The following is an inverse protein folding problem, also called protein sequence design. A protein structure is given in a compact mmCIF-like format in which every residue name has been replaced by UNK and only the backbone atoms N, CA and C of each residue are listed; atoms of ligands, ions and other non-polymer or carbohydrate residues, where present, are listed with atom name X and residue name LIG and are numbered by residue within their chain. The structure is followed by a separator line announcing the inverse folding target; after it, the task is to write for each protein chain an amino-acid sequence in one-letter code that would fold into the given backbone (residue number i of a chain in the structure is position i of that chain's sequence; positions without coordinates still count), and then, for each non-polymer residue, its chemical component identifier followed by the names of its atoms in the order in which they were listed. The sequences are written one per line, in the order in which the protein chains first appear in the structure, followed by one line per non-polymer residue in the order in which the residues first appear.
data_IF_774775215625
#
_entry.id   IF_774775215625
#
_cell.length_a   1.000
_cell.length_b   1.000
_cell.length_c   1.000
_cell.angle_alpha   90.00
_cell.angle_beta   90.00
_cell.angle_gamma   90.00
#
_symmetry.space_group_name_H-M   'P 1'
#
loop_
_entity.id
_entity.type
_entity.pdbx_description
1 polymer ?
#
# COMPACT_ATOMS: atom_id res chain seq x y z
N UNK A 1 63.09 -2.22 -39.60
CA UNK A 1 61.97 -2.96 -38.29
C UNK A 1 61.16 -1.38 -38.41
N UNK A 2 60.05 -1.21 -38.77
CA UNK A 2 59.47 -0.33 -38.21
C UNK A 2 57.80 -0.21 -38.26
N UNK A 3 56.98 -0.37 -37.21
CA UNK A 3 56.03 -0.97 -36.48
C UNK A 3 54.40 0.37 -37.44
N UNK A 4 53.47 -0.33 -37.75
CA UNK A 4 52.20 0.33 -37.87
C UNK A 4 51.91 1.21 -36.63
N UNK A 5 50.56 1.92 -37.39
CA UNK A 5 50.24 2.83 -36.47
C UNK A 5 48.32 2.39 -35.82
N UNK A 6 48.35 2.31 -34.42
CA UNK A 6 46.79 2.23 -34.20
C UNK A 6 45.86 2.87 -34.68
N UNK A 7 44.44 2.08 -35.03
CA UNK A 7 42.87 2.60 -35.22
C UNK A 7 43.10 2.66 -33.93
N UNK A 8 42.15 3.74 -33.09
CA UNK A 8 41.91 3.93 -32.06
C UNK A 8 39.89 4.32 -32.69
N UNK A 9 38.84 4.08 -32.10
CA UNK A 9 37.66 3.42 -32.32
C UNK A 9 36.88 5.34 -31.66
N UNK A 10 36.02 5.77 -32.28
CA UNK A 10 35.57 6.96 -32.22
C UNK A 10 34.58 6.73 -31.04
N UNK A 11 34.10 8.14 -30.21
CA UNK A 11 33.58 7.90 -29.26
C UNK A 11 31.43 7.77 -29.62
N UNK A 12 30.97 7.10 -28.56
CA UNK A 12 29.80 6.43 -28.23
C UNK A 12 28.60 7.64 -28.56
N UNK A 13 27.56 7.63 -29.68
CA UNK A 13 26.70 8.21 -29.59
C UNK A 13 25.77 8.67 -28.10
N UNK A 14 25.43 9.27 -27.20
CA UNK A 14 24.39 9.11 -26.11
C UNK A 14 23.08 8.68 -26.47
N UNK A 15 23.14 7.26 -25.72
CA UNK A 15 21.54 7.14 -25.62
C UNK A 15 20.70 7.89 -24.66
N UNK A 16 19.47 7.75 -25.15
CA UNK A 16 18.59 9.35 -24.24
C UNK A 16 17.70 8.16 -23.45
N UNK A 17 18.79 9.17 -22.38
CA UNK A 17 18.16 8.92 -21.07
C UNK A 17 16.24 9.17 -20.64
N UNK A 18 15.74 8.10 -20.31
CA UNK A 18 14.28 8.12 -19.87
C UNK A 18 13.90 9.38 -19.00
N UNK A 19 12.86 10.08 -19.86
CA UNK A 19 12.80 11.33 -19.47
C UNK A 19 12.24 11.70 -18.11
N UNK A 20 12.83 12.12 -17.28
CA UNK A 20 12.02 11.88 -15.50
C UNK A 20 10.79 12.74 -15.55
N UNK A 21 9.96 12.26 -15.66
CA UNK A 21 8.28 12.73 -15.39
C UNK A 21 8.26 13.96 -14.76
N UNK A 22 7.86 14.93 -14.88
CA UNK A 22 7.40 15.99 -14.37
C UNK A 22 6.95 15.53 -13.06
N UNK A 23 7.22 15.91 -11.65
CA UNK A 23 6.38 15.88 -10.50
C UNK A 23 5.64 17.07 -10.55
N UNK A 24 4.56 17.39 -11.35
CA UNK A 24 3.41 18.28 -11.13
C UNK A 24 2.55 17.45 -10.33
N UNK A 25 2.31 18.35 -9.09
CA UNK A 25 0.89 17.55 -7.95
C UNK A 25 0.21 17.69 -9.06
N UNK A 26 -0.59 16.04 -9.11
CA UNK A 26 -1.82 15.92 -9.90
C UNK A 26 -3.24 16.85 -9.20
N UNK A 27 -3.79 17.66 -9.78
CA UNK A 27 -5.07 18.01 -9.10
C UNK A 27 -5.85 16.78 -8.78
N UNK A 28 -6.50 17.36 -7.10
CA UNK A 28 -7.70 16.29 -6.57
C UNK A 28 -8.66 16.36 -7.74
N UNK A 29 -8.43 15.04 -8.73
CA UNK A 29 -9.68 15.12 -9.31
C UNK A 29 -10.63 14.67 -8.84
N UNK A 30 -11.68 15.15 -9.02
CA UNK A 30 -13.00 14.17 -8.83
C UNK A 30 -13.70 13.40 -9.62
N UNK A 31 -14.56 13.00 -9.34
CA UNK A 31 -15.99 12.23 -10.16
C UNK A 31 -16.33 13.15 -11.44
N UNK A 32 -16.47 14.69 -11.16
CA UNK A 32 -17.23 15.46 -12.25
C UNK A 32 -16.43 15.86 -12.90
N UNK A 33 -14.65 16.09 -12.91
CA UNK A 33 -13.75 16.22 -13.39
C UNK A 33 -13.40 15.17 -14.98
N UNK A 34 -13.55 14.05 -14.55
CA UNK A 34 -13.74 12.86 -15.19
C UNK A 34 -15.03 13.04 -16.23
N UNK A 35 -16.14 13.48 -16.02
CA UNK A 35 -17.56 13.20 -16.75
C UNK A 35 -17.12 14.35 -17.61
N UNK A 36 -16.67 15.23 -16.94
CA UNK A 36 -16.20 16.63 -17.97
C UNK A 36 -15.38 16.43 -19.17
N UNK A 37 -13.80 15.88 -18.52
CA UNK A 37 -13.15 15.56 -19.59
C UNK A 37 -13.59 14.58 -20.26
N UNK A 38 -14.15 13.44 -20.11
CA UNK A 38 -15.13 12.82 -21.20
C UNK A 38 -16.13 13.24 -22.16
N UNK A 39 -16.92 14.19 -21.75
CA UNK A 39 -17.80 15.05 -22.36
C UNK A 39 -16.88 15.68 -23.93
N UNK A 40 -15.94 16.45 -22.90
CA UNK A 40 -15.25 17.25 -24.51
C UNK A 40 -14.59 16.35 -25.05
N UNK A 41 -13.54 15.27 -24.57
CA UNK A 41 -13.48 14.14 -25.36
C UNK A 41 -14.31 13.72 -26.82
N UNK A 42 -15.28 13.99 -26.23
CA UNK A 42 -16.62 13.24 -27.13
C UNK A 42 -17.30 14.49 -28.47
N UNK A 43 -17.00 15.55 -27.39
CA UNK A 43 -17.16 16.47 -28.57
C UNK A 43 -16.39 16.29 -29.68
N UNK A 44 -15.05 16.27 -29.95
CA UNK A 44 -14.35 15.55 -30.76
C UNK A 44 -15.09 14.13 -32.02
N UNK A 45 -15.62 13.62 -31.28
CA UNK A 45 -15.88 12.53 -32.38
C UNK A 45 -15.36 11.24 -32.21
N UNK A 46 -15.06 11.35 -31.03
CA UNK A 46 -14.23 10.16 -30.60
C UNK A 46 -15.34 8.91 -29.61
N UNK A 47 -15.28 8.07 -30.21
CA UNK A 47 -16.28 6.79 -30.11
C UNK A 47 -15.69 6.75 -28.39
N UNK A 48 -16.46 6.40 -26.98
CA UNK A 48 -16.69 6.12 -26.22
C UNK A 48 -15.53 5.47 -25.56
N UNK A 49 -15.19 4.01 -26.10
CA UNK A 49 -14.01 3.16 -25.92
C UNK A 49 -13.04 4.22 -26.10
N UNK A 50 -12.10 4.86 -27.23
CA UNK A 50 -11.15 5.65 -27.21
C UNK A 50 -11.05 6.53 -26.34
N UNK A 51 -12.57 7.10 -26.32
CA UNK A 51 -11.98 8.13 -24.87
C UNK A 51 -11.95 7.26 -23.36
N UNK A 52 -12.15 6.38 -22.90
CA UNK A 52 -11.81 5.49 -22.06
C UNK A 52 -10.16 5.06 -21.86
N UNK A 53 -9.87 4.75 -23.45
CA UNK A 53 -8.55 4.12 -23.88
C UNK A 53 -7.70 5.77 -23.34
N UNK A 54 -7.93 6.80 -24.10
CA UNK A 54 -7.36 8.05 -23.65
C UNK A 54 -7.20 8.28 -21.97
N UNK A 55 -8.28 8.12 -21.45
CA UNK A 55 -8.28 8.57 -19.88
C UNK A 55 -7.18 7.57 -18.75
N UNK A 56 -7.41 6.14 -19.20
CA UNK A 56 -6.73 5.50 -18.85
C UNK A 56 -4.90 5.45 -19.28
N UNK A 57 -4.73 6.04 -20.40
CA UNK A 57 -3.34 6.07 -20.70
C UNK A 57 -2.92 6.98 -20.26
N UNK A 58 -3.67 8.24 -20.02
CA UNK A 58 -3.17 9.54 -19.49
C UNK A 58 -3.32 9.00 -17.56
N UNK A 59 -3.93 8.14 -17.68
CA UNK A 59 -3.81 8.10 -15.60
C UNK A 59 -4.57 8.72 -15.12
N UNK A 60 -5.39 9.40 -16.06
CA UNK A 60 -6.58 10.81 -15.55
C UNK A 60 -7.60 10.46 -14.50
N UNK A 61 -7.35 9.54 -13.39
CA UNK A 61 -7.88 9.00 -12.11
C UNK A 61 -8.06 9.82 -10.73
N UNK A 62 -9.06 9.83 -10.40
CA UNK A 62 -9.06 10.63 -9.17
C UNK A 62 -8.14 9.60 -8.13
N UNK A 63 -7.15 10.55 -7.50
CA UNK A 63 -6.25 9.80 -6.22
C UNK A 63 -6.67 10.55 -4.88
N UNK A 64 -6.47 9.76 -3.85
CA UNK A 64 -6.20 10.16 -2.51
C UNK A 64 -4.86 9.56 -1.72
N UNK A 65 -4.07 10.36 -1.15
CA UNK A 65 -3.08 10.46 -0.39
C UNK A 65 -3.02 10.37 0.99
N UNK A 66 -2.51 9.35 0.87
CA UNK A 66 -2.68 8.84 2.91
C UNK A 66 -1.06 8.74 3.57
N UNK A 67 -0.90 9.27 5.03
CA UNK A 67 0.80 9.54 4.92
C UNK A 67 0.60 9.25 6.88
N UNK A 68 1.56 8.29 6.93
CA UNK A 68 1.91 8.39 8.55
C UNK A 68 3.52 8.87 8.53
N UNK A 69 3.68 10.14 9.33
CA UNK A 69 5.39 10.95 9.35
C UNK A 69 5.53 10.33 10.87
N UNK A 70 5.02 9.22 11.27
CA UNK A 70 5.76 9.22 12.96
C UNK A 70 6.66 8.01 12.71
N UNK A 71 7.71 7.79 13.78
CA UNK A 71 8.21 6.93 13.94
C UNK A 71 7.05 5.97 14.65
N UNK A 72 7.08 4.33 13.83
CA UNK A 72 6.62 3.16 14.64
C UNK A 72 7.16 1.88 14.82
N UNK A 73 7.72 1.61 16.02
CA UNK A 73 7.80 0.23 16.14
C UNK A 73 6.88 -0.59 16.72
N UNK A 74 7.84 -2.09 15.65
CA UNK A 74 7.12 -3.11 16.33
C UNK A 74 7.99 -4.09 17.58
N UNK A 75 8.19 -4.14 18.35
CA UNK A 75 9.36 -5.19 19.04
C UNK A 75 8.62 -6.11 19.92
N UNK A 76 9.60 -7.35 19.24
CA UNK A 76 9.47 -8.80 20.23
C UNK A 76 10.19 -9.00 21.23
N UNK A 77 9.70 -8.36 22.23
CA UNK A 77 10.32 -7.85 23.50
C UNK A 77 9.75 -9.13 24.68
N UNK A 78 9.11 -10.53 24.34
CA UNK A 78 8.58 -10.97 25.59
C UNK A 78 7.60 -12.05 25.07
N UNK A 79 7.90 -13.21 25.59
CA UNK A 79 7.13 -14.57 24.89
C UNK A 79 5.74 -14.73 25.57
N UNK A 80 4.46 -14.72 24.29
CA UNK A 80 5.15 -14.84 22.66
C UNK A 80 5.55 -13.91 22.28
N UNK A 81 6.53 -14.55 21.71
CA UNK A 81 7.12 -13.34 20.68
C UNK A 81 7.02 -12.57 19.41
N UNK A 82 5.98 -12.68 19.41
CA UNK A 82 5.28 -11.65 18.01
C UNK A 82 4.32 -10.18 18.55
N UNK A 83 4.84 -9.28 17.54
CA UNK A 83 4.19 -8.09 17.69
C UNK A 83 3.66 -7.55 16.66
N UNK A 84 2.64 -7.03 16.67
CA UNK A 84 2.18 -5.83 15.79
C UNK A 84 1.57 -4.28 16.15
N UNK A 85 2.34 -3.59 15.20
CA UNK A 85 2.20 -2.23 15.33
C UNK A 85 1.42 -1.49 14.19
N UNK A 86 0.39 -0.93 14.58
CA UNK A 86 -0.47 -0.30 13.80
C UNK A 86 0.48 0.79 12.77
N UNK A 87 0.62 1.37 12.09
CA UNK A 87 1.41 2.15 11.10
C UNK A 87 0.55 3.22 9.82
N UNK A 88 -0.29 2.59 9.89
CA UNK A 88 -1.38 3.92 9.09
C UNK A 88 -2.88 3.01 9.09
N UNK A 89 -3.68 4.02 9.49
CA UNK A 89 -5.51 3.82 8.91
C UNK A 89 -5.86 4.99 7.84
N UNK A 90 -6.55 4.16 6.70
CA UNK A 90 -6.82 5.09 5.91
C UNK A 90 -8.28 4.58 5.49
N UNK A 91 -9.23 5.85 5.94
CA UNK A 91 -10.61 5.89 5.36
C UNK A 91 -10.53 5.54 3.44
N UNK A 92 -10.56 4.30 2.95
CA UNK A 92 -10.84 3.89 1.32
C UNK A 92 -11.41 4.00 0.61
N UNK A 93 -12.94 3.48 1.18
CA UNK A 93 -13.69 3.63 0.42
C UNK A 93 -14.97 3.90 1.49
N UNK A 94 -15.59 4.39 2.54
CA UNK A 94 -15.75 5.36 3.38
C UNK A 94 -16.64 6.29 2.82
N UNK A 95 -17.88 6.85 4.00
CA UNK A 95 -18.90 7.92 3.07
C UNK A 95 -17.87 8.91 3.14
N UNK A 96 -16.95 9.50 3.78
CA UNK A 96 -15.58 10.68 4.00
C UNK A 96 -15.39 10.71 2.56
N UNK A 97 -14.71 9.50 2.19
CA UNK A 97 -13.75 9.39 1.00
C UNK A 97 -14.70 9.80 -0.24
N UNK A 98 -16.29 9.19 0.22
CA UNK A 98 -16.93 9.06 -1.49
C UNK A 98 -17.11 10.46 -1.88
N UNK A 99 -17.77 11.68 -0.86
CA UNK A 99 -17.88 12.66 -0.37
C UNK A 99 -16.53 13.46 -0.87
N UNK A 100 -15.51 12.89 -0.28
CA UNK A 100 -14.32 14.14 -1.24
C UNK A 100 -13.87 14.17 -2.54
N UNK A 101 -14.06 12.97 -3.15
CA UNK A 101 -14.35 12.15 -4.59
C UNK A 101 -15.90 12.50 -5.31
N UNK A 102 -16.68 14.05 -4.23
CA UNK A 102 -18.07 13.95 -5.14
C UNK A 102 -18.67 12.37 -5.80
N UNK A 103 -18.57 11.33 -5.36
CA UNK A 103 -19.14 10.23 -5.96
C UNK A 103 -20.37 9.28 -5.17
N UNK A 104 -20.51 10.23 -4.21
CA UNK A 104 -21.58 9.67 -3.54
C UNK A 104 -23.08 8.45 -4.01
N UNK A 105 -23.29 8.77 -5.09
CA UNK A 105 -24.21 8.06 -5.94
C UNK A 105 -23.98 7.49 -7.24
N UNK A 106 -22.52 7.46 -6.80
CA UNK A 106 -21.86 6.44 -8.59
C UNK A 106 -20.79 5.28 -7.70
N UNK A 107 -21.16 4.21 -8.71
CA UNK A 107 -20.22 3.15 -7.68
C UNK A 107 -19.10 3.26 -7.95
N UNK A 108 -18.26 2.94 -6.91
CA UNK A 108 -16.62 3.75 -7.07
C UNK A 108 -16.07 1.91 -6.66
N UNK A 109 -14.60 1.98 -7.49
CA UNK A 109 -14.42 1.13 -6.99
C UNK A 109 -12.78 1.49 -6.94
N UNK A 110 -12.06 0.94 -6.18
CA UNK A 110 -10.53 1.21 -6.08
C UNK A 110 -9.56 0.11 -7.32
N UNK A 111 -9.12 1.16 -7.96
CA UNK A 111 -7.76 0.58 -9.35
C UNK A 111 -6.68 -0.14 -9.34
N UNK A 112 -5.74 0.77 -8.17
CA UNK A 112 -4.56 0.47 -7.54
C UNK A 112 -4.41 0.71 -6.23
N UNK A 113 -3.64 0.58 -5.32
CA UNK A 113 -3.09 1.04 -4.57
C UNK A 113 -1.81 1.11 -4.11
N UNK A 114 -0.61 1.92 -4.40
CA UNK A 114 0.45 2.05 -4.08
C UNK A 114 0.94 2.56 -2.76
N UNK A 115 2.15 1.73 -2.22
CA UNK A 115 2.88 1.69 -1.04
C UNK A 115 4.08 2.38 -0.88
N UNK A 116 4.50 3.44 -0.87
CA UNK A 116 5.90 4.05 -0.14
C UNK A 116 6.32 3.89 0.96
N UNK A 117 6.95 2.80 1.03
CA UNK A 117 7.63 2.58 2.52
C UNK A 117 9.16 2.76 3.08
N UNK A 118 9.50 3.55 3.88
CA UNK A 118 10.89 3.45 4.51
C UNK A 118 10.73 2.59 6.31
N UNK A 119 11.09 1.61 5.73
CA UNK A 119 11.48 0.18 7.40
C UNK A 119 12.56 -0.33 7.15
N UNK A 120 12.99 -0.65 8.26
CA UNK A 120 14.11 -1.61 8.57
C UNK A 120 14.31 -2.63 9.88
N UNK A 121 14.79 -3.40 10.05
CA UNK A 121 15.19 -3.73 11.21
C UNK A 121 15.51 -3.40 12.62
N UNK A 122 16.24 -3.91 13.23
CA UNK A 122 16.69 -3.50 14.47
C UNK A 122 18.46 -3.02 14.11
N UNK A 123 18.41 -3.08 12.91
CA UNK A 123 20.11 -2.51 11.96
C UNK A 123 21.30 -3.09 12.47
N UNK A 124 20.63 -4.48 12.84
CA UNK A 124 21.96 -5.63 13.27
C UNK A 124 21.80 -7.09 12.95
N UNK A 125 22.23 -8.06 12.10
CA UNK A 125 22.27 -9.31 11.96
C UNK A 125 23.77 -10.06 12.37
N UNK A 126 23.61 -10.99 12.66
CA UNK A 126 25.07 -12.09 13.14
C UNK A 126 25.13 -13.22 11.95
N UNK A 127 24.38 -13.07 10.51
CA UNK A 127 24.41 -13.73 9.90
C UNK A 127 24.85 -13.20 8.69
N UNK A 128 25.46 -13.87 7.95
CA UNK A 128 27.13 -13.10 6.93
C UNK A 128 25.84 -12.94 5.58
N UNK A 129 25.86 -12.11 4.92
CA UNK A 129 25.47 -12.19 3.40
C UNK A 129 23.78 -11.55 3.53
N UNK A 130 22.91 -11.41 4.41
CA UNK A 130 21.88 -11.28 4.30
C UNK A 130 21.41 -9.51 4.68
N UNK A 131 22.76 -8.88 5.09
CA UNK A 131 22.62 -7.35 5.42
C UNK A 131 22.25 -7.01 3.87
N UNK A 132 21.21 -6.17 4.23
CA UNK A 132 20.76 -4.69 2.82
C UNK A 132 20.27 -5.85 1.85
N UNK A 133 19.50 -7.34 2.70
CA UNK A 133 18.16 -7.95 1.86
C UNK A 133 17.06 -7.91 2.44
N UNK A 134 16.33 -8.43 2.01
CA UNK A 134 14.91 -8.48 2.58
C UNK A 134 14.22 -9.94 3.36
N UNK A 135 15.65 -10.84 3.81
CA UNK A 135 15.20 -11.96 4.73
C UNK A 135 15.63 -11.70 6.04
N UNK A 136 14.52 -11.38 6.65
CA UNK A 136 14.19 -10.97 7.61
C UNK A 136 12.85 -11.24 8.39
N UNK A 137 12.69 -11.32 10.02
CA UNK A 137 11.34 -11.70 10.61
C UNK A 137 10.66 -10.32 11.16
N UNK A 138 10.70 -9.30 10.36
CA UNK A 138 10.16 -8.33 10.59
C UNK A 138 9.35 -7.90 8.98
N UNK A 139 8.41 -7.32 9.19
CA UNK A 139 7.51 -7.01 7.76
C UNK A 139 6.34 -6.01 8.38
N UNK A 140 6.11 -5.55 7.14
CA UNK A 140 4.46 -5.04 7.30
C UNK A 140 3.98 -5.69 6.76
N UNK A 141 2.67 -5.42 6.46
CA UNK A 141 1.44 -6.41 6.46
C UNK A 141 -0.05 -5.34 6.23
N UNK A 142 -1.00 -5.36 5.04
CA UNK A 142 -2.31 -4.45 5.26
C UNK A 142 -3.24 -5.38 5.29
N UNK A 143 -4.21 -4.62 6.29
CA UNK A 143 -5.74 -5.70 6.42
C UNK A 143 -6.42 -4.27 5.92
N UNK A 144 -7.72 -5.27 5.28
CA UNK A 144 -9.23 -4.60 5.14
C UNK A 144 -10.11 -4.58 6.18
N UNK A 145 -10.15 -3.49 6.88
CA UNK A 145 -11.58 -3.29 7.95
C UNK A 145 -12.85 -3.08 7.46
N UNK A 146 -13.98 -3.47 7.35
CA UNK A 146 -15.12 -3.38 7.41
C UNK A 146 -16.39 -3.34 8.15
N UNK A 147 -16.86 -2.33 8.34
CA UNK A 147 -18.60 -2.11 8.87
C UNK A 147 -19.25 -3.62 8.97
N UNK A 148 -19.56 -3.88 10.12
CA UNK A 148 -20.41 -4.87 9.97
C UNK A 148 -21.97 -4.60 9.46
N UNK A 149 -22.87 -5.48 8.94
CA UNK A 149 -24.07 -5.40 8.67
C UNK A 149 -24.90 -5.43 10.07
N UNK A 150 -26.22 -4.82 9.91
CA UNK A 150 -26.92 -4.39 11.18
C UNK A 150 -26.58 -3.93 12.20
N UNK A 151 -25.40 -3.23 12.58
CA UNK A 151 -24.74 -2.37 13.43
C UNK A 151 -24.82 -0.76 12.96
N UNK A 152 -25.71 -0.03 13.20
CA UNK A 152 -26.54 1.05 13.09
C UNK A 152 -24.88 1.83 12.26
N UNK A 153 -25.11 2.49 11.31
CA UNK A 153 -24.15 3.37 10.43
C UNK A 153 -23.81 4.46 11.66
N UNK A 154 -24.60 5.06 12.35
CA UNK A 154 -23.97 6.28 13.02
C UNK A 154 -23.08 6.02 14.42
N UNK A 155 -22.37 4.67 14.58
CA UNK A 155 -21.72 4.58 15.18
C UNK A 155 -19.91 4.96 14.68
N UNK A 156 -19.54 4.42 13.73
CA UNK A 156 -18.43 3.70 12.58
C UNK A 156 -17.52 5.64 12.46
N UNK A 157 -18.16 6.62 12.77
CA UNK A 157 -17.79 8.18 12.76
C UNK A 157 -16.65 8.47 13.81
N UNK A 158 -17.01 7.86 14.92
CA UNK A 158 -16.35 8.78 15.97
C UNK A 158 -14.84 7.58 16.08
N UNK A 159 -13.60 8.56 15.29
CA UNK A 159 -12.20 8.50 15.14
C UNK A 159 -11.50 7.51 16.29
N UNK A 160 -11.23 6.64 16.03
CA UNK A 160 -10.99 5.40 17.38
C UNK A 160 -9.86 6.32 17.60
N UNK A 161 -9.45 6.70 19.43
CA UNK A 161 -8.16 6.51 19.87
C UNK A 161 -7.33 5.15 19.55
N UNK A 162 -6.94 5.11 18.35
CA UNK A 162 -6.08 3.64 17.87
C UNK A 162 -5.29 3.89 18.77
N UNK A 163 -4.11 4.43 19.19
CA UNK A 163 -3.27 4.23 20.20
C UNK A 163 -3.46 3.52 21.37
N UNK A 164 -4.37 3.64 22.07
CA UNK A 164 -5.12 3.15 23.15
C UNK A 164 -5.26 1.63 22.57
N UNK A 165 -5.95 1.45 21.48
CA UNK A 165 -6.67 -0.24 21.16
C UNK A 165 -4.82 -0.45 20.92
N UNK A 166 -4.48 -0.20 20.35
CA UNK A 166 -2.86 -0.80 19.89
C UNK A 166 -1.77 -1.19 20.50
N UNK A 167 -1.67 0.04 21.67
CA UNK A 167 -0.41 -0.75 22.98
C UNK A 167 -1.09 -2.03 23.92
N UNK A 168 -2.22 -2.46 23.78
CA UNK A 168 -2.18 -3.41 24.28
C UNK A 168 -2.12 -5.05 23.94
N UNK A 169 -2.06 -4.81 22.49
CA UNK A 169 -2.26 -6.42 21.54
C UNK A 169 -1.08 -6.31 21.12
N UNK A 170 -0.86 -7.89 20.22
CA UNK A 170 0.59 -8.24 20.24
C UNK A 170 0.02 -8.68 18.87
N UNK A 171 -1.04 -9.34 18.55
CA UNK A 171 -1.41 -9.77 16.65
C UNK A 171 -2.52 -9.11 16.22
N UNK A 172 -2.49 -9.66 14.69
CA UNK A 172 -3.95 -8.51 13.87
C UNK A 172 -5.10 -9.53 14.94
N UNK A 173 -5.35 -10.88 15.08
CA UNK A 173 -6.38 -11.53 15.37
C UNK A 173 -6.70 -11.09 17.10
N UNK A 174 -5.64 -10.42 17.81
CA UNK A 174 -5.97 -9.97 18.92
C UNK A 174 -7.00 -8.33 19.26
N UNK A 175 -6.46 -7.79 17.91
CA UNK A 175 -7.38 -6.69 17.35
C UNK A 175 -8.92 -7.27 17.08
N UNK A 176 -9.42 -8.18 16.13
CA UNK A 176 -10.38 -8.77 15.87
C UNK A 176 -11.99 -8.56 16.71
N UNK A 177 -11.66 -8.77 17.70
CA UNK A 177 -12.38 -9.13 19.02
C UNK A 177 -12.85 -7.80 19.55
N UNK A 178 -11.78 -6.46 19.28
CA UNK A 178 -12.01 -5.19 20.08
C UNK A 178 -12.57 -4.83 18.69
N UNK A 179 -12.19 -4.58 17.23
CA UNK A 179 -13.04 -4.00 16.20
C UNK A 179 -14.24 -4.37 16.26
N UNK A 180 -14.30 -5.73 16.69
CA UNK A 180 -15.78 -6.22 16.32
C UNK A 180 -16.98 -5.84 17.37
N UNK A 181 -16.76 -5.54 18.77
CA UNK A 181 -17.33 -4.86 19.82
C UNK A 181 -17.11 -3.69 19.50
N UNK A 182 -16.95 -2.90 18.12
CA UNK A 182 -17.48 -1.71 17.82
C UNK A 182 -18.09 -1.59 16.11
N UNK A 183 -18.74 -2.69 16.06
CA UNK A 183 -19.31 -2.94 14.60
C UNK A 183 -18.18 -3.06 13.51
N UNK A 184 -17.27 -3.48 13.67
CA UNK A 184 -16.74 -3.50 12.46
C UNK A 184 -15.85 -4.73 12.26
N UNK A 185 -15.01 -5.44 11.17
CA UNK A 185 -14.74 -6.59 11.40
C UNK A 185 -13.36 -7.02 10.36
N UNK A 186 -12.47 -7.37 10.50
CA UNK A 186 -11.54 -7.76 9.39
C UNK A 186 -12.06 -8.85 8.02
N UNK A 187 -11.96 -8.42 6.90
CA UNK A 187 -12.11 -8.93 5.42
C UNK A 187 -10.88 -10.02 6.23
N UNK A 188 -11.21 -11.21 5.52
CA UNK A 188 -10.29 -12.78 5.75
C UNK A 188 -10.05 -12.63 3.99
N UNK A 189 -8.74 -12.68 3.99
CA UNK A 189 -7.93 -13.12 2.77
C UNK A 189 -8.63 -14.58 2.06
N UNK A 190 -8.70 -14.42 1.03
CA UNK A 190 -9.30 -15.53 -0.19
C UNK A 190 -8.05 -15.86 -0.60
N UNK A 191 -8.04 -17.39 -0.66
CA UNK A 191 -7.04 -17.91 -1.41
C UNK A 191 -5.65 -17.90 -0.38
N UNK A 192 -4.60 -19.10 -1.24
CA UNK A 192 -3.00 -18.90 -0.77
C UNK A 192 -1.94 -18.33 -1.25
N UNK A 193 -2.45 -16.81 -1.16
CA UNK A 193 -1.49 -15.15 -1.41
C UNK A 193 0.15 -15.63 -0.21
N UNK A 194 0.93 -15.14 -1.11
CA UNK A 194 2.02 -15.05 0.01
C UNK A 194 1.90 -14.38 1.47
N UNK A 195 2.29 -15.46 2.34
CA UNK A 195 2.02 -15.27 3.78
C UNK A 195 2.82 -14.92 4.22
N UNK A 196 4.08 -14.83 3.74
CA UNK A 196 5.70 -14.48 4.42
C UNK A 196 5.77 -15.15 6.00
N UNK A 197 6.28 -14.39 6.76
CA UNK A 197 6.50 -15.20 7.98
C UNK A 197 5.02 -15.28 9.09
N UNK A 198 3.58 -14.96 8.74
CA UNK A 198 2.42 -15.28 8.72
C UNK A 198 2.15 -16.76 9.22
N UNK A 199 2.75 -17.59 8.71
CA UNK A 199 2.85 -19.22 9.02
C UNK A 199 1.38 -19.28 10.34
N UNK A 200 0.80 -19.91 10.22
CA UNK A 200 -0.11 -20.16 11.54
C UNK A 200 -1.25 -19.11 11.95
N UNK A 201 -0.63 -18.35 11.53
CA UNK A 201 -1.88 -16.53 12.19
C UNK A 201 -3.72 -16.56 11.26
N UNK A 202 -4.16 -16.53 11.11
CA UNK A 202 -5.79 -16.40 11.09
C UNK A 202 -5.39 -15.24 9.46
N UNK A 203 -6.04 -15.59 8.65
CA UNK A 203 -5.81 -14.92 7.00
C UNK A 203 -6.18 -13.44 7.36
N UNK A 204 -6.26 -12.54 8.25
CA UNK A 204 -6.65 -11.63 8.74
C UNK A 204 -5.71 -10.07 7.86
N UNK A 205 -4.81 -10.54 6.82
CA UNK A 205 -3.86 -9.67 6.42
C UNK A 205 -3.15 -10.08 5.14
N UNK A 206 -2.97 -9.39 4.43
CA UNK A 206 -1.99 -9.83 3.44
C UNK A 206 -0.79 -8.77 3.79
N UNK A 207 0.33 -9.89 3.19
CA UNK A 207 1.78 -9.76 3.42
C UNK A 207 2.17 -8.42 2.25
N UNK A 208 2.47 -7.34 3.38
CA UNK A 208 2.80 -6.22 1.89
C UNK A 208 4.48 -6.31 1.56
N UNK A 209 5.76 -6.04 2.50
CA UNK A 209 6.76 -5.75 2.33
C UNK A 209 7.28 -6.63 3.60
N UNK A 210 8.68 -7.22 3.96
CA UNK A 210 9.82 -7.18 4.28
C UNK A 210 10.72 -6.19 4.92
N UNK A 211 10.52 -5.88 6.16
CA UNK A 211 11.94 -5.17 6.26
C UNK A 211 13.27 -4.99 6.26
N UNK A 212 13.91 -3.88 5.65
CA UNK A 212 15.20 -3.93 5.55
C UNK A 212 16.84 -4.52 6.39
N UNK A 213 17.10 -5.19 6.32
CA UNK A 213 18.12 -6.11 7.10
C UNK A 213 19.11 -5.20 7.71
N UNK A 214 19.86 -4.58 8.42
CA UNK A 214 21.38 -4.34 8.97
C UNK A 214 21.23 -2.93 8.47
N UNK A 215 20.35 -2.46 7.54
CA UNK A 215 20.48 -1.08 7.07
C UNK A 215 19.68 0.41 7.60
N UNK A 216 20.59 1.13 8.59
CA UNK A 216 20.07 1.77 9.52
C UNK A 216 19.05 2.94 8.81
N UNK A 217 19.47 3.53 7.11
CA UNK A 217 18.51 4.40 6.70
C UNK A 217 18.37 4.22 5.12
N UNK A 218 17.47 2.66 5.33
CA UNK A 218 17.29 2.39 3.81
C UNK A 218 16.39 3.51 3.45
N UNK A 219 16.76 3.15 1.50
CA UNK A 219 16.27 4.17 0.48
C UNK A 219 14.67 4.09 0.87
N UNK A 220 13.41 4.16 0.32
CA UNK A 220 12.15 4.03 0.39
C UNK A 220 12.05 3.40 -0.78
N UNK A 221 11.11 2.26 -0.53
CA UNK A 221 10.65 0.96 -1.38
C UNK A 221 9.55 1.16 -1.55
N UNK A 222 8.67 1.21 -3.07
CA UNK A 222 7.49 1.18 -3.63
C UNK A 222 6.93 -0.39 -4.28
N UNK A 223 5.91 -0.66 -3.60
CA UNK A 223 5.04 -1.40 -3.68
C UNK A 223 3.72 -1.00 -4.19
N UNK A 224 3.00 -1.81 -5.32
CA UNK A 224 1.68 -1.56 -6.09
C UNK A 224 1.17 -2.81 -6.56
N UNK A 225 -0.02 -2.65 -5.81
CA UNK A 225 -1.13 -3.37 -5.97
C UNK A 225 -1.92 -3.29 -6.98
N UNK A 226 -2.68 -4.29 -7.87
CA UNK A 226 -3.62 -3.96 -8.45
C UNK A 226 -4.36 -5.34 -8.63
N UNK A 227 -5.79 -5.09 -9.39
CA UNK A 227 -6.43 -6.34 -9.85
C UNK A 227 -6.34 -7.39 -10.41
N UNK A 228 -4.92 -7.01 -12.01
CA UNK A 228 -4.11 -7.54 -12.63
C UNK A 228 -2.40 -7.95 -12.39
N UNK A 229 -2.00 -7.49 -11.32
CA UNK A 229 -0.73 -7.75 -11.13
C UNK A 229 -0.12 -6.79 -9.50
N UNK A 230 0.61 -6.57 -9.59
CA UNK A 230 1.66 -6.20 -8.76
C UNK A 230 3.04 -6.13 -9.03
N UNK A 231 3.58 -4.79 -8.27
CA UNK A 231 5.06 -4.06 -8.89
C UNK A 231 5.86 -3.95 -7.45
N UNK A 232 7.27 -4.71 -7.21
CA UNK A 232 7.76 -4.29 -5.74
C UNK A 232 8.87 -5.09 -6.19
N UNK A 233 9.75 -4.52 -4.93
CA UNK A 233 11.12 -5.69 -4.97
C UNK A 233 10.71 -6.93 -4.83
N UNK A 234 12.14 -7.76 -3.98
CA UNK A 234 12.29 -9.38 -3.97
C UNK A 234 11.64 -9.48 -2.45
N UNK A 235 11.12 -8.23 -1.69
CA UNK A 235 10.96 -8.38 -0.04
C UNK A 235 9.24 -8.53 -0.41
N UNK A 236 8.75 -7.75 -1.47
CA UNK A 236 7.38 -7.10 -1.92
C UNK A 236 6.35 -8.68 -1.59
N UNK A 237 5.32 -8.22 -0.75
CA UNK A 237 4.20 -9.15 -1.09
C UNK A 237 3.52 -8.85 -2.18
N UNK A 238 2.52 -10.15 -3.33
CA UNK A 238 1.97 -9.69 -3.88
C UNK A 238 0.35 -9.44 -4.46
N UNK A 239 0.35 -9.14 -2.53
CA UNK A 239 -1.05 -8.84 -2.57
C UNK A 239 -2.82 -9.08 -3.51
N UNK A 240 -2.33 -10.56 -3.76
CA UNK A 240 -3.47 -11.52 -4.76
C UNK A 240 -4.69 -10.91 -3.98
N UNK A 241 -5.93 -10.56 -4.67
CA UNK A 241 -7.04 -10.49 -4.62
C UNK A 241 -7.49 -9.14 -3.29
N UNK A 242 -6.29 -8.23 -2.97
CA UNK A 242 -6.42 -7.03 -1.97
C UNK A 242 -7.85 -6.52 -3.00
N UNK A 243 -7.58 -5.82 -3.72
CA UNK A 243 -7.64 -4.73 -4.39
C UNK A 243 -9.45 -4.93 -4.36
N UNK A 244 -9.41 -6.15 -4.79
CA UNK A 244 -10.57 -6.73 -5.25
C UNK A 244 -11.34 -7.16 -4.40
N UNK A 245 -10.96 -7.58 -3.08
CA UNK A 245 -11.61 -7.76 -2.39
C UNK A 245 -12.36 -6.32 -1.12
N UNK A 246 -11.67 -4.85 -1.95
CA UNK A 246 -11.88 -3.85 -1.14
C UNK A 246 -13.52 -3.75 -1.54
N UNK A 247 -14.44 -2.89 -0.66
CA UNK A 247 -16.14 -2.43 -0.55
C UNK A 247 -16.07 -0.95 -0.72
N UNK A 248 -17.34 -0.68 -0.52
CA UNK A 248 -17.68 0.40 0.10
C UNK A 248 -17.64 0.37 1.84
N UNK A 249 -17.84 1.27 2.51
CA UNK A 249 -17.32 1.12 4.02
C UNK A 249 -15.73 0.92 4.15
N UNK A 250 -14.99 0.26 3.28
CA UNK A 250 -13.61 -0.40 3.91
C UNK A 250 -12.92 0.73 4.18
N UNK A 251 -11.77 0.51 5.18
CA UNK A 251 -10.74 1.06 5.89
C UNK A 251 -9.58 0.19 5.34
N UNK A 252 -8.53 0.65 5.33
CA UNK A 252 -6.93 0.13 4.56
C UNK A 252 -5.94 0.03 6.19
N UNK A 253 -6.13 -0.58 6.84
CA UNK A 253 -4.98 -1.16 7.99
C UNK A 253 -3.51 -1.40 7.57
N UNK A 254 -2.42 -0.91 7.68
CA UNK A 254 -1.21 -1.32 7.48
C UNK A 254 -0.55 -1.47 8.91
N UNK A 255 0.24 -2.57 9.20
CA UNK A 255 0.62 -2.80 10.33
C UNK A 255 2.21 -3.14 10.20
N UNK A 256 3.23 -2.74 11.30
CA UNK A 256 4.51 -3.48 11.32
C UNK A 256 4.61 -4.42 12.73
N UNK A 257 5.01 -5.51 11.85
CA UNK A 257 5.42 -6.95 12.98
C UNK A 257 6.59 -7.14 12.73
N UNK A 258 6.74 -7.65 14.33
CA UNK A 258 8.18 -8.40 14.29
C UNK A 258 7.77 -9.91 15.05
N UNK A 259 8.77 -10.70 14.29
CA UNK A 259 8.51 -12.07 15.51
C UNK A 259 9.94 -12.64 15.81
N UNK A 260 10.13 -12.97 17.05
CA UNK A 260 11.38 -13.50 17.99
C UNK A 260 11.44 -12.80 19.34
N UNK A 261 12.35 -12.93 20.51
CA UNK A 261 12.57 -12.33 20.98
C UNK A 261 13.91 -10.90 20.53
N UNK A 262 13.86 -9.82 20.61
CA UNK A 262 14.93 -9.08 20.10
C UNK A 262 14.98 -8.75 18.79
N UNK A 263 13.86 -9.05 17.90
CA UNK A 263 13.25 -8.54 16.44
C UNK A 263 12.47 -7.46 16.89
N UNK A 264 12.99 -6.41 15.33
CA UNK A 264 11.80 -5.11 15.22
C UNK A 264 11.76 -4.85 13.88
N UNK A 265 10.45 -3.97 13.78
CA UNK A 265 10.23 -3.59 12.31
C UNK A 265 9.91 -1.86 12.99
N UNK A 266 10.88 -1.67 12.23
CA UNK A 266 11.07 0.05 12.24
C UNK A 266 10.92 0.95 11.29
N UNK A 267 8.94 1.12 11.19
CA UNK A 267 9.22 2.15 10.09
C UNK A 267 9.15 3.54 10.09
N UNK A 268 9.71 4.48 9.71
CA UNK A 268 10.07 5.71 9.48
C UNK A 268 9.26 6.57 8.94
N UNK A 269 9.02 5.88 7.97
CA UNK A 269 8.00 6.49 7.14
C UNK A 269 7.08 5.50 6.21
N UNK A 270 6.18 5.81 5.74
CA UNK A 270 4.90 4.98 5.52
C UNK A 270 3.66 5.95 4.64
N UNK A 271 3.67 5.94 3.47
CA UNK A 271 2.43 6.71 2.38
C UNK A 271 1.73 5.69 1.88
N UNK A 272 0.77 5.71 1.00
CA UNK A 272 -0.72 5.05 0.77
C UNK A 272 -1.19 5.99 -0.40
N UNK A 273 -1.38 5.63 -1.73
CA UNK A 273 -1.88 6.19 -2.43
C UNK A 273 -2.84 5.40 -3.59
N UNK A 274 -4.04 5.86 -2.86
CA UNK A 274 -5.40 4.84 -4.07
C UNK A 274 -5.69 5.31 -4.87
N UNK A 275 -6.10 4.72 -5.77
CA UNK A 275 -6.16 5.45 -7.34
C UNK A 275 -7.75 5.04 -7.71
N UNK A 276 -8.72 5.41 -8.06
CA UNK A 276 -10.52 5.30 -8.19
C UNK A 276 -10.37 5.21 -9.37
N UNK A 277 -11.75 4.52 -9.59
CA UNK A 277 -12.33 4.24 -10.73
C UNK A 277 -13.91 4.13 -10.83
N UNK A 278 -15.00 4.37 -11.52
CA UNK A 278 -16.17 4.48 -11.60
C UNK A 278 -16.92 4.00 -12.09
N UNK A 279 -17.87 3.48 -11.71
CA UNK A 279 -19.15 2.50 -12.87
C UNK A 279 -20.17 3.13 -12.97
N UNK A 280 -20.11 3.57 -14.21
CA UNK A 280 -21.56 4.21 -15.59
C UNK A 280 -22.45 3.23 -16.09
#
# INVERSE_FOLDING_TARGET
MTSPPHHSPSPNTPTPTPTQRSNSPTPNLTYADIRITRALLQTLGLPTELVLTILSYASYTPTLHFKATHLRIASADTTPAIAAQLSLSADVLTLRTLQALKATKVRTRVREIEFVIRSRDQGWTTQRGVEGTFNTSSWLEASILRPLEGVGRAGAETGYDWTALFSARRTVADFKQAVGSRGEGFVERVGEGARGPQEGEEPLAWYLQAARVGDRNPEPYRVVWRADGSEGNEGAGKGVGFVEALREGDKVLVWARAKYPGWQCIVDNLEMTVRYGFDE
#
